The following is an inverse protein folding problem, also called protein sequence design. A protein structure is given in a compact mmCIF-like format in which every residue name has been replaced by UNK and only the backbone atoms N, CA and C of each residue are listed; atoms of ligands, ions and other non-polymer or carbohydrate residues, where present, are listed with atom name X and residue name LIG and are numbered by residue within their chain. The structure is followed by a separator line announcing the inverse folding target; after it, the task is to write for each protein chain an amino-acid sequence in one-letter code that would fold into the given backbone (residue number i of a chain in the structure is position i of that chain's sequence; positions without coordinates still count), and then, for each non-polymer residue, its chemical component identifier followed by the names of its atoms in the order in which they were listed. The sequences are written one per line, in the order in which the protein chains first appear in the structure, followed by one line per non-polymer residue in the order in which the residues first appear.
data_IF_448151392599
#
_entry.id   IF_448151392599
#
_cell.length_a   1.000
_cell.length_b   1.000
_cell.length_c   1.000
_cell.angle_alpha   90.00
_cell.angle_beta   90.00
_cell.angle_gamma   90.00
#
_symmetry.space_group_name_H-M   'P 1'
#
loop_
_entity.id
_entity.type
_entity.pdbx_description
1 polymer ?
#
# COMPACT_ATOMS: atom_id res chain seq x y z
N UNK A 1 8.05 -9.67 -0.05
CA UNK A 1 6.87 -9.49 0.41
C UNK A 1 7.23 -8.80 2.11
N UNK A 2 6.00 -8.08 1.95
CA UNK A 2 5.68 -7.49 3.10
C UNK A 2 4.40 -7.25 3.72
N UNK A 3 4.47 -7.82 5.51
CA UNK A 3 3.01 -7.53 5.99
C UNK A 3 2.65 -6.26 6.63
N UNK A 4 2.08 -5.37 6.15
CA UNK A 4 1.83 -3.87 6.65
C UNK A 4 0.86 -4.23 8.08
N UNK A 5 1.39 -4.13 9.15
CA UNK A 5 1.39 -4.40 10.20
C UNK A 5 2.07 -2.73 10.98
N UNK A 6 3.05 -2.72 11.80
CA UNK A 6 3.72 -1.79 12.42
C UNK A 6 4.50 -0.89 11.47
N UNK A 7 4.13 0.47 10.78
CA UNK A 7 4.31 1.18 9.54
C UNK A 7 3.32 1.18 8.52
N UNK A 8 2.78 0.10 8.61
CA UNK A 8 1.35 -0.24 7.72
C UNK A 8 1.73 0.25 6.68
N UNK A 9 1.44 0.86 5.23
CA UNK A 9 1.76 1.21 4.18
C UNK A 9 2.96 1.74 3.87
N UNK A 10 3.17 2.39 4.91
CA UNK A 10 4.87 3.11 4.67
C UNK A 10 5.84 1.97 5.12
N UNK A 11 5.19 0.75 5.23
CA UNK A 11 6.66 -0.59 5.56
C UNK A 11 7.03 -0.89 5.11
N UNK A 12 7.14 -0.92 4.01
CA UNK A 12 7.68 -1.39 2.44
C UNK A 12 9.32 -0.32 2.60
N UNK A 13 9.34 0.90 3.21
CA UNK A 13 10.31 1.94 3.23
C UNK A 13 11.73 1.15 3.86
N UNK A 14 11.08 0.59 5.17
CA UNK A 14 12.27 -0.26 5.72
C UNK A 14 13.32 -1.12 4.89
N UNK A 15 12.51 -1.63 3.89
CA UNK A 15 13.51 -2.53 2.84
C UNK A 15 13.50 -2.47 1.54
N UNK A 16 13.16 -0.84 1.25
CA UNK A 16 13.31 -0.37 -0.04
C UNK A 16 14.58 0.18 -0.36
N UNK A 17 15.52 -0.24 -1.10
CA UNK A 17 17.10 0.46 -1.63
C UNK A 17 16.99 1.56 -2.21
N UNK A 18 18.11 2.43 -1.69
CA UNK A 18 17.83 3.23 -2.68
C UNK A 18 18.29 3.17 -3.97
N UNK A 19 17.85 4.86 -4.64
CA UNK A 19 17.59 4.39 -5.88
C UNK A 19 16.36 4.33 -6.70
N UNK A 20 15.50 3.72 -5.93
CA UNK A 20 14.00 2.94 -6.05
C UNK A 20 13.18 4.35 -5.42
N UNK A 21 11.73 3.93 -6.12
CA UNK A 21 10.40 4.67 -5.88
C UNK A 21 9.42 3.38 -5.97
N UNK A 22 8.64 3.60 -4.65
CA UNK A 22 7.26 3.21 -4.49
C UNK A 22 6.12 3.72 -4.85
N UNK A 23 5.46 3.51 -5.85
CA UNK A 23 3.64 4.54 -5.93
C UNK A 23 2.67 3.41 -6.04
N UNK A 24 1.87 3.76 -4.89
CA UNK A 24 0.59 2.88 -4.50
C UNK A 24 -0.80 4.27 -5.31
N UNK A 25 -0.87 3.31 -6.80
CA UNK A 25 -2.33 4.45 -7.04
C UNK A 25 -3.45 3.87 -7.39
N UNK A 26 -3.44 2.52 -7.37
CA UNK A 26 -4.86 1.58 -7.09
C UNK A 26 -5.01 0.31 -6.05
N UNK A 27 -5.06 1.61 -4.73
CA UNK A 27 -5.83 1.03 -3.46
C UNK A 27 -6.83 0.51 -3.63
N UNK A 28 -7.00 -0.48 -2.68
CA UNK A 28 -8.42 -0.56 -2.20
C UNK A 28 -9.21 0.19 -2.10
N UNK A 29 -10.62 0.69 -2.19
CA UNK A 29 -11.51 1.74 -1.43
C UNK A 29 -11.52 1.31 -0.46
N UNK A 30 -11.39 2.97 0.62
CA UNK A 30 -11.25 2.48 2.29
C UNK A 30 -12.28 1.92 2.95
N UNK A 31 -11.92 0.70 3.56
CA UNK A 31 -13.02 -0.14 4.62
C UNK A 31 -13.67 1.36 5.51
N UNK A 32 -14.76 0.75 5.44
CA UNK A 32 -15.75 1.42 6.51
C UNK A 32 -15.46 1.96 7.71
N UNK A 33 -14.79 0.65 8.80
CA UNK A 33 -13.71 0.68 9.62
C UNK A 33 -12.88 1.71 9.55
N UNK A 34 -12.12 1.66 8.56
CA UNK A 34 -10.81 2.97 8.65
C UNK A 34 -11.63 4.23 8.55
N UNK A 35 -12.53 4.51 7.87
CA UNK A 35 -13.20 6.05 7.92
C UNK A 35 -13.97 6.12 8.77
N UNK A 36 -14.16 5.19 9.84
CA UNK A 36 -14.70 5.66 11.33
C UNK A 36 -13.48 6.16 12.34
N UNK A 37 -12.71 5.02 12.49
CA UNK A 37 -11.57 5.55 12.56
C UNK A 37 -10.72 6.97 12.62
N UNK A 38 -10.78 6.97 11.10
CA UNK A 38 -10.36 8.59 10.95
C UNK A 38 -11.50 9.76 11.18
N UNK A 39 -12.51 9.40 11.10
CA UNK A 39 -13.77 10.18 11.33
C UNK A 39 -13.98 10.66 12.74
N UNK A 40 -13.37 9.79 13.83
CA UNK A 40 -13.53 9.50 15.24
C UNK A 40 -12.39 10.82 15.89
N UNK A 41 -10.93 10.13 15.36
CA UNK A 41 -9.82 10.97 15.87
C UNK A 41 -9.27 12.02 15.37
N UNK A 42 -10.09 12.85 14.21
CA UNK A 42 -9.21 13.39 13.55
C UNK A 42 -8.30 13.26 12.87
N UNK A 43 -7.80 12.14 12.93
CA UNK A 43 -6.56 11.58 12.40
C UNK A 43 -5.95 11.72 10.73
N UNK A 44 -4.68 13.01 10.62
CA UNK A 44 -4.63 12.91 8.42
C UNK A 44 -4.30 11.74 8.39
N UNK A 45 -4.98 11.76 7.17
CA UNK A 45 -5.16 10.64 5.77
C UNK A 45 -3.09 10.26 5.94
N UNK A 46 -2.41 11.07 5.61
CA UNK A 46 -1.06 10.61 6.26
C UNK A 46 -0.51 9.68 6.61
N UNK A 47 -1.12 9.87 8.00
CA UNK A 47 -0.83 9.42 9.22
C UNK A 47 -1.51 8.17 9.49
N UNK A 48 -2.77 8.05 8.75
CA UNK A 48 -3.59 7.17 9.24
C UNK A 48 -2.85 6.17 7.95
N UNK A 49 -2.11 6.01 6.88
CA UNK A 49 -1.39 5.10 5.84
C UNK A 49 -0.05 4.76 6.95
N UNK A 50 0.53 5.52 7.80
CA UNK A 50 1.52 4.72 8.29
C UNK A 50 0.92 4.12 9.71
N UNK A 51 -0.08 4.18 10.46
CA UNK A 51 -0.27 3.28 11.68
C UNK A 51 -1.41 1.93 10.94
N UNK A 52 -2.09 2.24 9.88
CA UNK A 52 -3.43 1.55 9.28
C UNK A 52 -3.29 0.81 8.14
N UNK A 53 -3.54 -0.06 8.06
CA UNK A 53 -3.13 -0.82 6.57
C UNK A 53 -4.32 -0.64 5.56
N UNK A 54 -5.39 0.09 6.10
CA UNK A 54 -6.67 0.65 4.69
C UNK A 54 -6.93 -0.25 4.05
N UNK A 55 -6.83 -1.43 4.22
CA UNK A 55 -7.31 -2.29 2.83
C UNK A 55 -7.02 -3.41 2.65
N UNK A 56 -5.48 -3.78 2.47
CA UNK A 56 -5.02 -4.79 2.37
C UNK A 56 -3.56 -4.82 3.16
N UNK A 57 -3.51 -5.95 3.98
CA UNK A 57 -2.47 -5.84 5.09
C UNK A 57 -1.47 -7.00 4.81
N UNK A 58 -1.24 -7.44 3.43
CA UNK A 58 -0.26 -8.29 2.93
C UNK A 58 0.45 -7.92 1.38
N UNK A 59 1.60 -7.39 0.93
CA UNK A 59 2.03 -7.23 0.00
C UNK A 59 3.18 -8.27 -1.14
N UNK A 60 2.91 -8.28 -2.06
CA UNK A 60 3.84 -9.41 -2.80
C UNK A 60 4.73 -8.05 -3.62
N UNK A 61 5.50 -8.20 -3.68
CA UNK A 61 6.92 -7.83 -5.05
C UNK A 61 7.11 -8.47 -5.70
N UNK A 62 6.98 -8.80 -7.15
CA UNK A 62 7.03 -9.89 -8.42
C UNK A 62 7.41 -9.53 -9.37
N UNK A 63 7.49 -9.63 -10.32
CA UNK A 63 7.73 -9.42 -11.67
C UNK A 63 5.99 -9.48 -12.09
N UNK A 64 5.75 -8.46 -13.46
CA UNK A 64 4.17 -7.85 -13.53
C UNK A 64 3.48 -9.50 -14.35
N UNK A 65 4.30 -10.45 -15.00
CA UNK A 65 4.21 -11.46 -15.68
C UNK A 65 3.34 -12.35 -14.41
N UNK A 66 3.71 -12.69 -13.31
CA UNK A 66 2.88 -13.63 -12.43
C UNK A 66 2.10 -12.74 -12.07
N UNK A 67 1.45 -11.54 -11.49
CA UNK A 67 0.75 -11.10 -10.90
C UNK A 67 -0.88 -11.48 -10.95
N UNK A 68 -1.38 -11.96 -12.40
CA UNK A 68 -2.36 -12.53 -12.69
C UNK A 68 -2.66 -13.93 -11.68
N UNK A 69 -1.50 -14.41 -11.81
CA UNK A 69 -1.73 -16.12 -10.61
C UNK A 69 -1.49 -15.89 -9.36
N UNK A 70 -1.04 -14.55 -9.07
CA UNK A 70 -1.05 -14.25 -7.25
C UNK A 70 -2.50 -14.41 -7.29
N UNK A 71 -3.06 -13.28 -7.92
CA UNK A 71 -4.29 -12.67 -7.75
C UNK A 71 -5.70 -14.22 -7.97
N UNK A 72 -5.28 -14.76 -8.99
CA UNK A 72 -5.97 -15.96 -8.77
C UNK A 72 -6.28 -17.25 -7.71
N UNK A 73 -4.46 -17.03 -7.19
CA UNK A 73 -4.27 -18.01 -6.08
C UNK A 73 -5.56 -17.00 -4.99
N UNK A 74 -4.99 -15.81 -4.13
CA UNK A 74 -5.66 -14.96 -3.40
C UNK A 74 -7.48 -15.29 -3.44
N UNK A 75 -7.63 -15.13 -4.89
CA UNK A 75 -9.28 -15.02 -4.44
C UNK A 75 -9.81 -16.72 -4.38
N UNK A 76 -9.14 -18.25 -5.09
CA UNK A 76 -9.53 -19.31 -4.99
C UNK A 76 -9.50 -19.20 -3.44
N UNK A 77 -9.03 -18.53 -2.14
CA UNK A 77 -9.44 -18.69 -0.70
C UNK A 77 -10.00 -17.81 -0.33
N UNK A 78 -11.13 -16.70 -1.38
CA UNK A 78 -11.87 -15.89 -0.84
C UNK A 78 -11.42 -14.17 -0.46
N UNK A 79 -9.84 -14.55 -0.95
CA UNK A 79 -9.52 -13.02 -0.54
C UNK A 79 -8.99 -11.93 -1.28
N UNK A 80 -9.95 -11.32 -1.67
CA UNK A 80 -9.72 -10.45 -2.84
C UNK A 80 -8.18 -9.71 -3.38
N UNK A 81 -7.79 -9.55 -4.55
CA UNK A 81 -5.83 -9.54 -4.83
C UNK A 81 -5.99 -8.06 -6.11
N UNK A 82 -5.20 -7.07 -5.69
CA UNK A 82 -5.52 -6.79 -7.20
C UNK A 82 -3.62 -5.55 -7.48
N UNK A 83 -3.51 -5.30 -8.65
CA UNK A 83 -2.06 -4.87 -8.38
C UNK A 83 -2.41 -3.41 -7.76
N UNK A 84 -1.41 -2.98 -6.62
CA UNK A 84 -1.84 -1.99 -5.65
C UNK A 84 -1.17 -0.68 -6.20
N UNK A 85 0.12 -1.10 -7.50
CA UNK A 85 1.26 -0.15 -6.86
C UNK A 85 2.15 -0.40 -8.07
N UNK A 86 3.48 0.04 -8.27
CA UNK A 86 4.32 -0.44 -8.99
C UNK A 86 6.07 -0.08 -8.25
N UNK A 87 6.80 -0.87 -8.26
CA UNK A 87 8.39 -0.27 -7.82
C UNK A 87 8.89 0.66 -9.14
N UNK A 88 9.49 1.49 -9.09
CA UNK A 88 10.42 2.04 -10.44
C UNK A 88 11.97 2.59 -10.03
N UNK A 89 13.31 2.52 -10.95
CA UNK A 89 13.61 3.55 -10.74
C UNK A 89 13.88 5.25 -10.32
N UNK A 90 14.24 5.71 -9.12
CA UNK A 90 14.67 7.31 -8.80
C UNK A 90 15.94 7.67 -8.01
N UNK A 91 15.54 8.74 -8.89
CA UNK A 91 16.68 9.24 -7.81
C UNK A 91 17.38 9.32 -6.73
N UNK A 92 15.60 9.44 -5.99
CA UNK A 92 15.36 9.59 -4.22
C UNK A 92 14.88 8.22 -3.91
N UNK A 93 14.99 7.61 -2.72
CA UNK A 93 13.89 6.55 -1.90
C UNK A 93 13.31 7.23 -1.83
N UNK A 94 11.62 6.85 -1.94
CA UNK A 94 10.55 7.38 -1.55
C UNK A 94 9.06 6.06 -2.04
N UNK A 95 8.60 6.43 -1.25
CA UNK A 95 7.21 6.11 -1.25
C UNK A 95 6.34 7.16 -1.65
N UNK A 96 5.31 7.03 -2.51
CA UNK A 96 4.34 8.10 -3.27
C UNK A 96 2.93 6.81 -2.97
N UNK A 97 1.70 7.89 -2.05
CA UNK A 97 0.96 6.80 -2.14
C UNK A 97 -0.44 7.89 -2.67
N UNK A 98 -1.40 7.52 -3.81
CA UNK A 98 -2.63 8.16 -4.44
C UNK A 98 -3.41 7.81 -4.08
N UNK A 99 -4.68 8.52 -3.41
CA UNK A 99 -6.19 7.80 -2.73
C UNK A 99 -6.98 8.64 -3.15
N UNK A 100 -8.47 8.48 -2.92
CA UNK A 100 -9.37 9.36 -3.01
C UNK A 100 -9.13 10.60 -2.16
N UNK A 101 -8.09 10.40 -1.41
CA UNK A 101 -7.71 11.58 -0.84
C UNK A 101 -6.74 12.39 -0.76
N UNK A 102 -6.33 12.47 -1.72
CA UNK A 102 -5.42 13.14 -1.92
C UNK A 102 -3.68 11.80 -2.11
N UNK A 103 -2.64 13.00 -2.33
CA UNK A 103 -1.31 12.57 -2.78
C UNK A 103 -0.32 12.58 -1.57
N UNK A 104 0.40 11.39 -0.91
CA UNK A 104 0.75 11.55 0.32
C UNK A 104 2.57 10.71 -0.23
N UNK A 105 3.30 11.76 -0.21
CA UNK A 105 4.73 11.83 -0.61
C UNK A 105 5.55 10.91 1.30
N UNK A 106 6.55 9.82 1.31
CA UNK A 106 6.96 9.39 2.42
C UNK A 106 8.61 9.48 1.96
N UNK A 107 9.20 9.94 2.64
CA UNK A 107 10.93 9.92 2.11
C UNK A 107 11.10 8.76 2.88
#
# INVERSE_FOLDING_TARGET
MVHCSGGAQTKIMHFLNEGLRVTKDNLFPIPPLFKLIHDQSNTNWKEMYKVFNMGHRMEIYLPETYASRVIEISRSFNVDAQVVGRVEKSDVRKLVIESEFGKFVYP
#
